data_IF_396085808603
#
_entry.id   IF_396085808603
#
_cell.length_a   1.000
_cell.length_b   1.000
_cell.length_c   1.000
_cell.angle_alpha   90.00
_cell.angle_beta   90.00
_cell.angle_gamma   90.00
#
_symmetry.space_group_name_H-M   'P 1'
#
loop_
_entity.id
_entity.type
_entity.pdbx_description
1 polymer ?
#
# COMPACT_ATOMS: atom_id res chain seq x y z
N UNK A 1 1.51 -41.08 -23.19
CA UNK A 1 0.92 -39.91 -23.00
C UNK A 1 0.95 -39.15 -21.88
N UNK A 2 1.21 -37.73 -21.64
CA UNK A 2 1.39 -36.89 -20.50
C UNK A 2 -0.29 -35.92 -20.50
N UNK A 3 -0.69 -35.46 -20.34
CA UNK A 3 -0.04 -35.11 -18.46
C UNK A 3 -0.66 -35.42 -17.58
N UNK A 4 -0.22 -35.72 -16.36
CA UNK A 4 -0.30 -35.74 -14.33
C UNK A 4 -0.97 -34.23 -14.33
N UNK A 5 -1.90 -34.32 -13.86
CA UNK A 5 -2.47 -32.83 -13.36
C UNK A 5 -1.95 -32.84 -12.01
N UNK A 6 -1.31 -32.51 -11.67
CA UNK A 6 -0.86 -31.93 -10.03
C UNK A 6 -1.58 -30.94 -9.79
N UNK A 7 -2.74 -31.45 -8.85
CA UNK A 7 -3.58 -30.62 -7.73
C UNK A 7 -2.77 -29.94 -6.86
N UNK A 8 -1.84 -29.13 -6.98
CA UNK A 8 -1.45 -28.64 -5.95
C UNK A 8 -2.72 -27.50 -5.26
N UNK A 9 -3.34 -27.82 -4.18
CA UNK A 9 -4.07 -26.94 -3.65
C UNK A 9 -5.19 -25.78 -4.36
N UNK A 10 -6.26 -26.35 -5.15
CA UNK A 10 -7.18 -25.21 -5.19
C UNK A 10 -8.02 -24.94 -4.07
N UNK A 11 -7.74 -24.54 -3.13
CA UNK A 11 -8.58 -24.56 -1.92
C UNK A 11 -8.86 -22.96 -2.43
N UNK A 12 -9.89 -22.88 -3.17
CA UNK A 12 -10.94 -21.76 -3.50
C UNK A 12 -12.15 -22.33 -2.86
N UNK A 13 -11.51 -21.42 -1.38
CA UNK A 13 -12.79 -21.76 0.00
C UNK A 13 -13.93 -20.62 -0.76
N UNK A 14 -14.73 -21.01 -0.43
CA UNK A 14 -15.90 -19.73 -0.81
C UNK A 14 -16.20 -18.71 0.56
N UNK A 15 -16.55 -17.63 0.26
CA UNK A 15 -17.26 -16.78 0.79
C UNK A 15 -16.72 -16.38 2.30
N UNK A 16 -15.31 -16.00 2.10
CA UNK A 16 -15.29 -15.23 3.66
C UNK A 16 -16.40 -13.91 3.68
N UNK A 17 -16.88 -13.63 5.09
CA UNK A 17 -18.08 -12.47 4.71
C UNK A 17 -16.95 -11.42 4.69
N UNK A 18 -17.34 -9.99 3.74
CA UNK A 18 -16.08 -9.16 3.63
C UNK A 18 -16.54 -8.58 5.07
N UNK A 19 -16.33 -8.40 5.78
CA UNK A 19 -16.15 -7.95 7.36
C UNK A 19 -15.23 -9.59 8.56
N UNK A 20 -14.79 -10.45 8.11
CA UNK A 20 -13.34 -10.94 8.15
C UNK A 20 -12.25 -10.17 8.08
N UNK A 21 -11.70 -8.93 9.10
CA UNK A 21 -10.86 -8.52 8.84
C UNK A 21 -9.66 -9.67 8.82
N UNK A 22 -9.04 -9.52 6.93
CA UNK A 22 -8.37 -10.24 6.58
C UNK A 22 -6.83 -9.88 8.36
N UNK A 23 -6.47 -10.81 8.63
CA UNK A 23 -5.10 -10.32 9.69
C UNK A 23 -4.23 -9.69 8.61
N UNK A 24 -3.59 -8.80 9.25
CA UNK A 24 -2.31 -8.15 9.06
C UNK A 24 -1.62 -9.03 8.25
N UNK A 25 -1.40 -8.54 6.85
CA UNK A 25 -0.10 -9.59 6.24
C UNK A 25 1.04 -9.18 6.56
N UNK A 26 1.11 -10.81 7.07
CA UNK A 26 2.47 -11.15 7.43
C UNK A 26 4.10 -10.33 6.65
N UNK A 27 4.67 -9.45 7.54
CA UNK A 27 5.77 -8.99 7.03
C UNK A 27 6.93 -9.81 6.32
N UNK A 28 7.01 -9.14 4.67
CA UNK A 28 8.20 -10.41 3.73
C UNK A 28 9.48 -10.34 4.72
N UNK A 29 10.38 -10.91 4.95
CA UNK A 29 11.72 -10.34 5.64
C UNK A 29 12.55 -10.41 4.35
N UNK A 30 13.07 -8.97 3.61
CA UNK A 30 14.19 -8.68 2.64
C UNK A 30 15.44 -8.63 2.99
N UNK A 31 16.86 -9.25 2.81
CA UNK A 31 17.97 -8.53 3.72
C UNK A 31 17.79 -8.35 4.72
N UNK A 32 16.98 -9.51 5.76
CA UNK A 32 16.81 -9.29 6.87
C UNK A 32 15.75 -7.82 7.79
N UNK A 33 15.23 -7.43 7.06
CA UNK A 33 14.12 -6.56 7.25
C UNK A 33 12.71 -6.37 6.68
N UNK A 34 12.23 -5.94 7.68
CA UNK A 34 10.45 -6.57 7.66
C UNK A 34 10.19 -5.45 6.26
N UNK A 35 9.65 -6.10 5.68
CA UNK A 35 8.78 -5.42 4.62
C UNK A 35 7.23 -5.57 4.14
N UNK A 36 6.54 -4.74 3.73
CA UNK A 36 4.68 -4.61 3.83
C UNK A 36 4.51 -3.80 2.82
N UNK A 37 3.65 -4.73 2.29
CA UNK A 37 2.81 -4.70 1.48
C UNK A 37 1.52 -3.47 1.22
N UNK A 38 2.26 -2.30 0.39
CA UNK A 38 1.47 -0.84 0.27
C UNK A 38 0.34 -1.23 -0.63
N UNK A 39 -0.90 -0.62 0.44
CA UNK A 39 -2.29 -0.72 -0.27
C UNK A 39 -2.19 0.49 -1.05
N UNK A 40 -1.92 1.64 -0.67
CA UNK A 40 -2.12 2.68 -1.06
C UNK A 40 -1.54 4.22 -0.69
N UNK A 41 -1.14 5.07 -1.60
CA UNK A 41 -0.64 6.42 -0.49
C UNK A 41 -1.51 7.26 0.07
N UNK A 42 -1.97 7.92 1.12
CA UNK A 42 -2.93 8.99 1.71
C UNK A 42 -2.92 10.17 1.59
N UNK A 43 -1.34 10.81 1.62
CA UNK A 43 -1.28 12.18 1.07
C UNK A 43 0.54 12.36 1.20
N UNK A 44 0.72 13.22 0.76
CA UNK A 44 2.18 14.03 0.07
C UNK A 44 2.55 14.61 1.18
N UNK A 45 3.29 14.84 2.25
CA UNK A 45 3.89 16.17 3.06
C UNK A 45 5.42 16.71 2.99
N UNK A 46 5.95 17.52 3.03
CA UNK A 46 7.38 17.80 3.20
C UNK A 46 7.45 18.76 4.26
N UNK A 47 8.87 17.85 5.16
CA UNK A 47 9.16 18.54 6.36
C UNK A 47 10.52 18.73 6.85
N UNK A 48 10.95 19.60 6.84
CA UNK A 48 12.60 19.80 6.65
C UNK A 48 13.08 20.05 5.14
N UNK A 49 12.44 20.33 4.05
CA UNK A 49 13.03 20.10 2.90
C UNK A 49 12.96 18.31 2.57
N UNK A 50 13.03 17.93 2.96
CA UNK A 50 12.50 16.29 2.58
C UNK A 50 10.82 15.92 2.59
N UNK A 51 10.63 15.33 1.53
CA UNK A 51 9.58 14.59 0.78
C UNK A 51 9.10 13.17 1.33
N UNK A 52 7.79 12.87 2.35
CA UNK A 52 7.35 12.36 3.30
C UNK A 52 6.32 11.66 2.39
N UNK A 53 5.96 10.29 2.40
CA UNK A 53 4.47 9.99 1.88
C UNK A 53 3.71 9.11 2.99
N UNK A 54 2.76 9.48 3.28
CA UNK A 54 1.73 9.08 4.31
C UNK A 54 1.13 7.32 3.75
N UNK A 55 1.29 6.25 3.80
CA UNK A 55 1.24 4.74 3.39
C UNK A 55 -0.25 4.01 3.74
N UNK A 56 -0.80 3.43 3.59
CA UNK A 56 -1.46 2.40 4.39
C UNK A 56 -0.50 1.34 4.19
N UNK A 57 -0.52 0.27 4.94
CA UNK A 57 -0.20 -1.03 4.45
C UNK A 57 -1.27 -2.47 4.59
N UNK A 58 -1.36 -3.53 3.97
CA UNK A 58 -2.50 -3.86 3.06
C UNK A 58 -2.84 -4.66 4.60
N UNK A 59 -3.77 -4.90 5.65
CA UNK A 59 -4.65 -5.13 6.76
C UNK A 59 -3.71 -4.24 8.27
N UNK A 60 -2.58 -3.68 8.10
CA UNK A 60 -2.98 -2.65 9.21
C UNK A 60 -3.61 -1.40 9.54
N UNK A 61 -4.30 -1.40 10.49
CA UNK A 61 -5.19 -0.29 10.31
C UNK A 61 -4.43 1.19 10.25
N UNK A 62 -3.12 1.38 11.31
CA UNK A 62 -2.32 2.80 11.33
C UNK A 62 -1.57 2.70 10.17
N UNK A 63 -1.66 4.27 9.52
CA UNK A 63 -0.72 4.58 8.28
C UNK A 63 0.71 4.80 8.93
N UNK A 64 1.86 4.35 8.59
CA UNK A 64 2.85 5.46 8.15
C UNK A 64 3.08 5.96 7.40
N UNK A 65 4.46 7.05 7.57
CA UNK A 65 5.03 8.23 7.34
C UNK A 65 6.20 7.94 7.02
N UNK A 66 6.54 7.74 5.53
CA UNK A 66 7.68 7.06 4.55
C UNK A 66 8.40 7.84 3.88
N UNK A 67 9.98 8.24 4.36
CA UNK A 67 10.64 9.03 3.07
C UNK A 67 10.17 8.04 1.65
N UNK A 68 9.85 9.72 0.56
CA UNK A 68 10.08 9.47 -0.27
C UNK A 68 10.52 8.53 -1.35
N UNK A 69 11.80 9.02 -0.93
CA UNK A 69 13.48 8.50 -1.61
C UNK A 69 12.93 6.55 -1.32
N UNK A 70 12.69 5.97 -0.36
CA UNK A 70 12.21 4.70 -0.16
C UNK A 70 11.44 3.91 -0.81
N UNK A 71 10.50 4.99 -0.96
CA UNK A 71 8.89 4.31 -1.20
C UNK A 71 9.08 4.59 -2.68
N UNK A 72 9.89 5.31 -3.64
CA UNK A 72 9.62 6.09 -4.73
C UNK A 72 10.29 4.44 -5.80
N UNK A 73 11.03 3.90 -5.10
CA UNK A 73 11.35 2.32 -6.87
C UNK A 73 10.77 1.23 -6.56
N UNK A 74 10.24 1.19 -4.94
CA UNK A 74 9.35 -0.20 -4.69
C UNK A 74 7.56 -0.12 -5.28
N UNK A 75 7.15 1.35 -4.85
CA UNK A 75 5.99 1.03 -5.74
C UNK A 75 5.37 2.18 -7.02
N UNK A 76 6.23 2.31 -7.78
CA UNK A 76 5.82 3.77 -8.51
C UNK A 76 4.49 3.90 -9.64
N UNK A 77 4.10 2.70 -9.36
CA UNK A 77 2.67 2.36 -10.10
C UNK A 77 1.94 3.36 -8.99
N UNK A 78 1.79 3.14 -7.87
CA UNK A 78 0.99 3.72 -6.50
C UNK A 78 1.42 5.49 -6.32
N UNK A 79 2.89 5.50 -6.57
CA UNK A 79 2.70 7.07 -6.60
C UNK A 79 2.42 7.88 -7.76
N UNK A 80 2.75 7.16 -9.34
CA UNK A 80 1.81 7.57 -10.54
C UNK A 80 0.60 7.75 -10.31
N UNK A 81 -0.29 6.84 -9.68
CA UNK A 81 -1.97 7.03 -9.47
C UNK A 81 -2.34 7.79 -8.30
N UNK A 82 -1.72 8.02 -7.37
CA UNK A 82 -2.00 9.00 -6.34
C UNK A 82 -1.65 10.89 -6.92
N UNK A 83 -0.38 10.44 -7.55
CA UNK A 83 -0.14 11.78 -8.16
C UNK A 83 -1.23 12.01 -9.48
N UNK A 84 -2.06 11.66 -9.91
CA UNK A 84 -3.10 11.42 -11.29
C UNK A 84 -4.20 11.92 -10.24
N UNK A 85 -4.17 11.50 -9.04
CA UNK A 85 -5.54 12.09 -8.16
C UNK A 85 -5.74 13.89 -8.36
N UNK A 86 -6.16 14.13 -9.18
CA UNK A 86 -6.51 15.43 -8.63
C UNK A 86 -6.84 15.67 -7.39
N UNK A 87 -6.29 17.34 -6.66
CA UNK A 87 -6.84 17.30 -5.60
C UNK A 87 -7.96 17.75 -5.11
N UNK A 88 -8.63 17.10 -4.19
CA UNK A 88 -9.94 17.13 -4.15
C UNK A 88 -9.54 18.52 -3.51
N UNK A 89 -10.48 19.75 -4.58
CA UNK A 89 -9.94 21.08 -3.97
C UNK A 89 -9.62 21.66 -2.40
N UNK A 90 -8.64 21.93 -1.83
CA UNK A 90 -8.48 22.68 -1.00
C UNK A 90 -8.98 23.87 -1.50
N UNK A 91 -10.47 24.56 -0.60
CA UNK A 91 -11.08 25.70 -1.13
C UNK A 91 -9.55 26.86 -0.20
N UNK A 92 -8.93 27.75 -1.14
CA UNK A 92 -8.25 28.85 -0.51
C UNK A 92 -8.88 29.31 0.17
N UNK A 93 -8.54 28.96 1.75
CA UNK A 93 -9.03 30.29 2.67
C UNK A 93 -8.33 31.10 2.07
N UNK A 94 -9.03 32.19 1.62
CA UNK A 94 -9.07 33.17 1.77
C UNK A 94 -8.36 34.36 2.89
N UNK A 95 -7.37 34.58 3.08
CA UNK A 95 -7.21 35.63 3.76
C UNK A 95 -7.96 36.89 3.60
N UNK A 96 -8.77 37.21 4.64
CA UNK A 96 -9.19 38.69 4.39
C UNK A 96 -8.58 39.20 6.04
#
# INVERSE_FOLDING_TARGET
>A
MHPVVSVIHLEKTELAPEDMEHPPSEPVFVDGKPEFEIERIIRKEVREGKTYLEVKCRGYDDPTLEPYDVIADDVPILIKAFEQRKPRGRPRKNAL
#
